data_IF_517168360782
#
_entry.id   IF_517168360782
#
_cell.length_a   1.000
_cell.length_b   1.000
_cell.length_c   1.000
_cell.angle_alpha   90.00
_cell.angle_beta   90.00
_cell.angle_gamma   90.00
#
_symmetry.space_group_name_H-M   'P 1'
#
loop_
_entity.id
_entity.type
_entity.pdbx_description
1 polymer ?
#
# COMPACT_ATOMS: atom_id res chain seq x y z
N UNK A 1 3.93 10.83 -18.26
CA UNK A 1 3.75 10.37 -17.55
C UNK A 1 4.38 8.82 -16.41
N UNK A 2 4.08 8.85 -15.44
CA UNK A 2 4.80 8.05 -14.39
C UNK A 2 3.92 7.17 -14.17
N UNK A 3 4.19 5.75 -13.57
CA UNK A 3 3.33 4.55 -13.27
C UNK A 3 3.26 4.92 -11.64
N UNK A 4 2.24 4.72 -11.39
CA UNK A 4 1.11 4.90 -10.57
C UNK A 4 0.68 3.76 -9.60
N UNK A 5 -0.13 3.59 -8.39
CA UNK A 5 -0.72 2.36 -7.90
C UNK A 5 -1.74 2.56 -6.59
N UNK A 6 -2.16 1.82 -5.75
CA UNK A 6 -2.59 2.44 -4.83
C UNK A 6 -2.43 1.69 -3.71
N UNK A 7 -2.46 1.83 -2.48
CA UNK A 7 -2.48 1.35 -1.35
C UNK A 7 -3.81 0.72 -0.76
N UNK A 8 -3.76 -0.68 -0.59
CA UNK A 8 -5.11 -1.31 -0.23
C UNK A 8 -4.92 -2.22 0.97
N UNK A 9 -5.14 -2.13 1.93
CA UNK A 9 -5.18 -2.44 3.76
C UNK A 9 -6.42 -3.43 3.47
N UNK A 10 -7.93 -3.66 2.53
CA UNK A 10 -8.60 -4.48 2.73
C UNK A 10 -9.48 -3.69 3.55
N UNK A 11 -9.66 -2.57 4.24
CA UNK A 11 -10.66 -1.93 4.75
C UNK A 11 -11.45 -1.02 3.93
N UNK A 12 -12.90 -0.80 4.25
CA UNK A 12 -13.62 -0.20 3.25
C UNK A 12 -12.92 0.90 2.04
N UNK A 13 -12.55 1.66 2.83
CA UNK A 13 -12.28 2.93 2.45
C UNK A 13 -11.12 2.67 1.33
N UNK A 14 -10.22 2.02 1.23
CA UNK A 14 -8.98 1.87 0.33
C UNK A 14 -9.59 0.64 -0.30
N UNK A 15 -10.38 -0.04 -0.52
CA UNK A 15 -11.21 -1.17 -1.38
C UNK A 15 -12.40 -0.10 -2.05
N UNK A 16 -13.00 1.08 -1.42
CA UNK A 16 -13.50 2.05 -2.53
C UNK A 16 -12.10 2.68 -3.72
N UNK A 17 -11.50 3.19 -3.08
CA UNK A 17 -10.09 3.99 -3.72
C UNK A 17 -9.63 2.60 -5.06
N UNK A 18 -9.47 1.60 -4.50
CA UNK A 18 -8.78 0.79 -5.28
C UNK A 18 -9.80 0.33 -6.63
N UNK A 19 -11.74 0.25 -5.92
CA UNK A 19 -12.43 -0.31 -7.39
C UNK A 19 -12.62 1.31 -7.98
N UNK A 20 -12.97 1.89 -7.62
CA UNK A 20 -13.27 3.90 -8.34
C UNK A 20 -11.64 3.26 -9.45
N UNK A 21 -10.46 3.51 -8.83
CA UNK A 21 -9.49 3.21 -9.56
C UNK A 21 -9.20 2.55 -10.77
N UNK A 22 -9.49 1.38 -10.34
CA UNK A 22 -9.35 0.22 -11.67
C UNK A 22 -10.39 0.41 -12.43
N UNK A 23 -11.50 1.00 -11.66
CA UNK A 23 -12.39 1.38 -13.23
C UNK A 23 -12.36 2.24 -13.94
N UNK A 24 -11.79 2.85 -13.64
CA UNK A 24 -11.16 4.55 -14.61
C UNK A 24 -10.05 4.16 -15.08
N UNK A 25 -9.11 4.06 -15.25
CA UNK A 25 -8.15 3.17 -15.34
C UNK A 25 -7.93 2.39 -16.49
N UNK A 26 -8.95 1.62 -16.44
CA UNK A 26 -9.36 1.06 -17.81
C UNK A 26 -10.10 1.61 -18.93
N UNK A 27 -10.17 2.76 -18.58
CA UNK A 27 -10.90 3.54 -19.99
C UNK A 27 -9.96 4.82 -20.13
N UNK A 28 -8.53 4.78 -19.55
CA UNK A 28 -8.07 6.17 -19.48
C UNK A 28 -6.74 5.43 -20.68
N UNK A 29 -5.92 6.76 -21.27
CA UNK A 29 -4.59 6.51 -21.89
C UNK A 29 -3.51 6.11 -21.14
N UNK A 30 -3.74 6.04 -20.02
CA UNK A 30 -2.53 5.52 -19.29
C UNK A 30 -2.81 3.54 -18.96
N UNK A 31 -3.50 3.33 -19.77
CA UNK A 31 -3.75 1.69 -19.78
C UNK A 31 -3.36 1.61 -21.10
N UNK A 32 -3.22 2.38 -22.14
CA UNK A 32 -2.39 2.09 -23.10
C UNK A 32 -0.86 2.00 -23.08
N UNK A 33 -0.22 3.23 -21.97
CA UNK A 33 0.73 3.27 -22.15
C UNK A 33 1.79 2.28 -20.85
N UNK A 34 1.37 1.43 -19.75
CA UNK A 34 1.47 1.31 -18.80
C UNK A 34 0.97 -0.08 -18.64
N UNK A 35 -0.29 -0.81 -19.38
CA UNK A 35 -0.76 -1.97 -18.61
C UNK A 35 -2.64 -1.38 -18.30
N UNK A 36 -3.31 -2.00 -18.52
CA UNK A 36 -4.75 -1.70 -17.86
C UNK A 36 -4.56 -2.37 -16.52
N UNK A 37 -3.78 -3.20 -16.22
CA UNK A 37 -3.52 -3.61 -14.80
C UNK A 37 -3.23 -2.86 -13.54
N UNK A 38 -4.12 -2.24 -12.67
CA UNK A 38 -3.83 -1.66 -11.49
C UNK A 38 -3.10 -2.30 -10.63
N UNK A 39 -1.57 -1.71 -9.95
CA UNK A 39 -0.70 -2.04 -8.95
C UNK A 39 -1.26 -1.89 -7.68
N UNK A 40 -1.84 -2.45 -7.23
CA UNK A 40 -2.75 -2.42 -5.08
C UNK A 40 -1.40 -2.91 -4.64
N UNK A 41 -1.08 -2.20 -3.34
CA UNK A 41 -0.07 -2.12 -2.59
C UNK A 41 -0.70 -2.77 -1.19
N UNK A 42 -0.10 -3.57 -0.03
CA UNK A 42 -0.55 -3.60 1.61
C UNK A 42 1.02 -4.57 2.03
N UNK A 43 1.34 -3.85 3.18
CA UNK A 43 2.16 -3.80 4.35
C UNK A 43 1.26 -4.84 5.53
N UNK A 44 1.78 -5.31 6.13
CA UNK A 44 1.70 -6.39 7.47
C UNK A 44 2.60 -6.97 8.17
N UNK A 45 2.05 -7.63 9.85
CA UNK A 45 2.78 -8.93 9.97
C UNK A 45 2.78 -9.96 8.98
N UNK A 46 3.28 -10.90 9.28
CA UNK A 46 2.68 -11.92 8.30
C UNK A 46 1.27 -12.64 8.94
N UNK A 47 0.63 -13.20 8.21
CA UNK A 47 -0.78 -13.35 9.13
C UNK A 47 -1.94 -12.59 9.41
N UNK A 48 -1.31 -11.09 9.26
CA UNK A 48 -2.62 -10.05 9.75
C UNK A 48 -3.43 -10.36 8.96
N UNK A 49 -4.97 -9.78 9.49
CA UNK A 49 -6.33 -9.81 8.91
C UNK A 49 -6.25 -9.26 7.60
N UNK A 50 -5.48 -7.75 7.73
CA UNK A 50 -5.58 -6.47 6.85
C UNK A 50 -4.52 -7.23 5.53
N UNK A 51 -3.91 -8.14 5.65
CA UNK A 51 -3.53 -8.87 4.47
C UNK A 51 -4.13 -10.10 3.81
N UNK A 52 -4.93 -10.51 4.67
CA UNK A 52 -5.89 -11.80 3.72
C UNK A 52 -7.10 -10.56 3.19
N UNK A 53 -7.91 -9.81 3.63
CA UNK A 53 -8.49 -8.84 3.25
C UNK A 53 -8.10 -7.96 2.33
N UNK A 54 -7.03 -7.45 1.90
CA UNK A 54 -6.68 -7.16 0.98
C UNK A 54 -6.43 -7.91 -0.50
N UNK A 55 -5.80 -8.86 0.01
CA UNK A 55 -5.73 -9.88 -0.82
C UNK A 55 -7.18 -10.68 -1.59
N UNK A 56 -8.24 -10.46 -0.36
CA UNK A 56 -9.24 -11.04 -1.41
C UNK A 56 -9.84 -9.41 -2.07
N UNK A 57 -9.88 -8.54 -2.07
CA UNK A 57 -10.31 -7.45 -2.70
C UNK A 57 -9.65 -7.23 -3.58
N UNK A 58 -8.26 -7.75 -3.88
CA UNK A 58 -7.52 -7.39 -5.26
C UNK A 58 -7.73 -8.88 -5.93
N UNK A 59 -7.94 -9.47 -5.38
CA UNK A 59 -8.29 -11.05 -6.16
C UNK A 59 -9.78 -10.69 -6.92
N UNK A 60 -10.54 -10.16 -6.45
CA UNK A 60 -12.03 -9.27 -6.95
C UNK A 60 -11.60 -8.31 -7.90
N UNK A 61 -10.95 -7.60 -7.62
CA UNK A 61 -10.43 -6.34 -8.49
C UNK A 61 -9.48 -6.91 -9.68
N UNK A 62 -8.76 -7.75 -9.61
CA UNK A 62 -7.96 -8.66 -10.42
C UNK A 62 -6.57 -7.87 -10.48
N UNK A 63 -5.96 -6.79 -9.54
CA UNK A 63 -4.97 -6.29 -9.64
C UNK A 63 -4.26 -6.68 -9.27
N UNK A 64 -2.59 -6.39 -9.64
CA UNK A 64 -1.32 -6.50 -9.50
C UNK A 64 -1.24 -6.23 -7.83
N UNK A 65 -1.49 -7.39 -7.15
CA UNK A 65 -1.48 -7.13 -5.43
C UNK A 65 0.16 -7.34 -4.80
N UNK A 66 0.79 -6.53 -4.32
CA UNK A 66 1.88 -6.61 -3.83
C UNK A 66 1.55 -6.71 -2.50
N UNK A 67 2.21 -7.72 -1.91
CA UNK A 67 1.97 -7.48 -0.13
C UNK A 67 3.47 -7.89 0.04
N UNK A 68 3.36 -6.36 1.09
CA UNK A 68 5.30 -6.40 2.30
C UNK A 68 4.67 -7.13 3.45
N UNK A 69 5.54 -7.51 4.20
CA UNK A 69 6.07 -7.99 5.39
C UNK A 69 7.08 -7.41 5.78
N UNK A 70 6.34 -6.94 7.28
CA UNK A 70 7.90 -6.33 7.90
C UNK A 70 7.99 -7.12 9.44
N UNK A 71 8.53 -7.40 10.16
CA UNK A 71 9.13 -7.88 11.55
C UNK A 71 8.85 -6.63 12.73
N UNK A 72 8.68 -7.02 13.59
CA UNK A 72 8.15 -5.92 14.67
C UNK A 72 9.54 -5.42 14.93
N UNK A 73 10.67 -6.47 15.13
CA UNK A 73 12.43 -5.60 14.49
C UNK A 73 12.61 -4.50 13.76
N UNK A 74 12.18 -4.62 12.58
CA UNK A 74 12.15 -3.76 11.39
C UNK A 74 11.24 -2.52 11.92
N UNK A 75 10.20 -2.49 12.43
CA UNK A 75 9.43 -1.60 12.63
C UNK A 75 9.97 -0.78 14.69
N UNK A 76 10.70 -1.27 14.91
CA UNK A 76 11.26 -0.52 16.20
C UNK A 76 12.64 0.30 15.50
N UNK A 77 13.22 -0.44 14.81
CA UNK A 77 14.66 0.16 13.99
C UNK A 77 14.34 1.36 13.37
N UNK A 78 13.21 1.27 12.34
CA UNK A 78 12.70 1.99 11.50
C UNK A 78 11.93 3.77 12.41
N UNK A 79 12.10 3.84 13.96
CA UNK A 79 11.09 4.44 14.52
C UNK A 79 11.77 6.02 14.61
N UNK A 80 13.58 5.78 15.08
CA UNK A 80 13.70 7.03 14.93
C UNK A 80 13.44 7.95 13.35
N UNK A 81 13.84 7.06 12.39
CA UNK A 81 13.97 7.74 10.80
C UNK A 81 12.22 7.80 10.58
N UNK A 82 11.50 7.59 11.58
CA UNK A 82 9.50 7.13 11.13
C UNK A 82 9.45 9.01 11.81
N UNK A 83 9.77 9.05 12.91
CA UNK A 83 9.32 10.48 13.98
C UNK A 83 10.85 11.22 13.08
N UNK A 84 11.67 11.53 12.70
CA UNK A 84 12.34 12.32 11.32
C UNK A 84 11.36 12.83 10.45
N UNK A 85 10.87 11.81 9.75
CA UNK A 85 9.97 11.92 8.31
C UNK A 85 8.74 12.84 9.10
N UNK A 86 8.13 12.30 10.51
CA UNK A 86 6.49 12.97 10.19
C UNK A 86 6.95 14.16 11.24
N UNK A 87 7.95 14.47 11.63
CA UNK A 87 7.67 15.67 12.84
C UNK A 87 7.26 15.43 13.83
N UNK A 88 6.46 14.83 14.30
CA UNK A 88 5.62 14.64 15.46
C UNK A 88 6.31 13.53 16.34
N UNK A 89 5.48 13.74 17.84
CA UNK A 89 5.75 12.94 18.89
C UNK A 89 4.23 12.26 19.27
N UNK A 90 3.61 12.54 18.81
CA UNK A 90 2.03 11.65 19.03
C UNK A 90 2.16 10.65 18.38
N UNK A 91 1.70 9.90 19.19
CA UNK A 91 1.96 8.12 20.02
C UNK A 91 0.87 7.40 18.34
N UNK A 92 -0.26 7.51 18.16
CA UNK A 92 -1.25 7.04 17.55
C UNK A 92 -0.72 7.17 15.78
N UNK A 93 -0.14 8.32 15.27
CA UNK A 93 0.53 9.25 14.52
C UNK A 93 1.79 8.38 14.28
N UNK A 94 2.91 7.89 14.92
CA UNK A 94 4.05 7.41 15.04
C UNK A 94 3.60 5.82 14.60
N UNK A 95 2.04 4.89 15.24
CA UNK A 95 2.35 3.67 14.55
C UNK A 95 1.39 3.19 14.07
N UNK A 96 0.58 4.01 13.37
CA UNK A 96 0.36 4.18 11.84
C UNK A 96 1.30 4.65 11.00
N UNK A 97 2.43 5.59 11.17
CA UNK A 97 2.97 6.13 9.99
C UNK A 97 4.59 4.90 10.09
N UNK A 98 5.10 4.23 10.92
CA UNK A 98 6.06 2.76 10.88
C UNK A 98 5.82 2.16 10.10
N UNK A 99 4.26 1.28 9.85
CA UNK A 99 4.14 0.49 8.45
C UNK A 99 4.22 1.31 7.27
N UNK A 100 3.34 2.42 7.13
CA UNK A 100 3.34 3.12 6.04
C UNK A 100 4.84 3.65 5.20
N UNK A 101 5.88 3.93 5.97
CA UNK A 101 6.87 4.48 6.04
C UNK A 101 7.94 3.05 5.30
N UNK A 102 7.54 2.13 5.74
CA UNK A 102 8.33 0.77 5.28
C UNK A 102 8.03 -0.19 3.78
N UNK A 103 6.21 0.99 3.79
CA UNK A 103 5.75 0.23 2.87
C UNK A 103 5.94 1.42 1.26
N UNK A 104 6.23 2.25 2.11
CA UNK A 104 6.59 3.54 0.53
C UNK A 104 8.30 3.15 0.05
N UNK A 105 9.33 2.99 1.31
CA UNK A 105 10.45 2.16 0.59
C UNK A 105 10.27 0.97 -0.10
N UNK A 106 9.51 0.20 0.00
CA UNK A 106 9.32 -0.96 -0.66
C UNK A 106 8.93 -0.18 -1.96
N UNK A 107 7.17 0.47 -2.15
CA UNK A 107 6.82 0.45 -3.40
C UNK A 107 8.22 1.42 -4.33
N UNK A 108 9.02 2.53 -3.64
CA UNK A 108 9.66 3.05 -4.46
C UNK A 108 11.25 2.14 -5.12
N UNK A 109 11.51 1.09 -4.16
CA UNK A 109 12.48 0.23 -4.58
C UNK A 109 11.99 -0.94 -6.01
N UNK A 110 10.49 -0.55 -6.33
CA UNK A 110 9.96 -1.06 -7.58
C UNK A 110 9.85 -0.60 -8.82
N UNK A 111 10.39 0.74 -8.68
CA UNK A 111 10.20 1.46 -9.83
C UNK A 111 9.28 3.18 -9.43
#
# INVERSE_FOLDING_TARGET
DVPFGVLLSGGLDSSLVAAVASRHLAESEGAYQWGSQLHSFCIGLKGSPDLRAAREVADYLQTRHHEFYFTVQEGIDALEEVIYHIETYDVTTIRASTPMFLMSRKIKSLG
#
